data_IF_349314066209
#
_entry.id   IF_349314066209
#
_cell.length_a   1.000
_cell.length_b   1.000
_cell.length_c   1.000
_cell.angle_alpha   90.00
_cell.angle_beta   90.00
_cell.angle_gamma   90.00
#
_symmetry.space_group_name_H-M   'P 1'
#
loop_
_entity.id
_entity.type
_entity.pdbx_description
1 polymer ?
#
# COMPACT_ATOMS: atom_id res chain seq x y z
N UNK A 1 -4.58 28.31 -11.02
CA UNK A 1 -5.04 27.04 -10.32
C UNK A 1 -5.21 25.86 -11.00
N UNK A 2 -5.16 25.63 -12.36
CA UNK A 2 -4.91 24.26 -13.57
C UNK A 2 -3.76 23.54 -12.72
N UNK A 3 -2.58 23.89 -12.55
CA UNK A 3 -1.61 23.23 -12.69
C UNK A 3 -1.70 22.26 -10.88
N UNK A 4 -1.94 23.01 -10.23
CA UNK A 4 -2.42 21.83 -8.74
C UNK A 4 -2.94 21.15 -8.94
N UNK A 5 -3.95 21.41 -9.38
CA UNK A 5 -5.70 20.11 -9.57
C UNK A 5 -5.30 18.91 -10.44
N UNK A 6 -4.53 19.25 -11.22
CA UNK A 6 -4.03 18.60 -12.57
C UNK A 6 -3.00 17.14 -11.42
N UNK A 7 -2.08 17.91 -10.85
CA UNK A 7 -1.22 16.95 -10.21
C UNK A 7 -1.35 16.84 -9.22
N UNK A 8 -2.20 17.08 -8.25
CA UNK A 8 -2.94 16.24 -6.83
C UNK A 8 -3.56 14.96 -7.20
N UNK A 9 -2.81 14.13 -6.65
CA UNK A 9 -2.54 12.49 -6.59
C UNK A 9 -2.47 11.85 -7.95
N UNK A 10 -1.57 12.97 -8.62
CA UNK A 10 -0.97 12.25 -10.22
C UNK A 10 -2.24 11.95 -10.80
N UNK A 11 -2.15 10.43 -11.29
CA UNK A 11 -2.93 9.91 -12.40
C UNK A 11 -4.23 9.85 -11.96
N UNK A 12 -4.27 10.08 -10.78
CA UNK A 12 -5.66 9.11 -10.11
C UNK A 12 -6.85 9.55 -10.84
N UNK A 13 -8.26 9.01 -10.83
CA UNK A 13 -9.81 9.51 -11.86
C UNK A 13 -10.08 10.48 -11.17
N UNK A 14 -10.92 11.70 -12.00
CA UNK A 14 -10.81 13.10 -10.95
C UNK A 14 -12.14 12.48 -9.96
N UNK A 15 -12.77 11.47 -10.21
CA UNK A 15 -13.61 11.20 -9.07
C UNK A 15 -13.34 11.04 -7.91
N UNK A 16 -12.03 10.26 -7.65
CA UNK A 16 -10.69 9.99 -6.61
C UNK A 16 -10.93 11.38 -5.94
N UNK A 17 -9.80 11.79 -6.88
CA UNK A 17 -9.59 13.35 -6.19
C UNK A 17 -10.31 13.94 -5.46
N UNK A 18 -11.51 13.98 -5.77
CA UNK A 18 -12.57 14.69 -5.12
C UNK A 18 -13.81 14.46 -4.01
N UNK A 19 -13.25 12.88 -3.85
CA UNK A 19 -13.99 11.83 -2.90
C UNK A 19 -12.37 12.56 -2.15
N UNK A 20 -11.06 12.15 -2.00
CA UNK A 20 -10.18 12.66 -0.78
C UNK A 20 -10.36 13.66 -0.51
N UNK A 21 -10.31 15.01 -1.61
CA UNK A 21 -10.90 16.53 -0.86
C UNK A 21 -12.00 16.41 0.14
N UNK A 22 -12.85 15.27 -0.07
CA UNK A 22 -14.14 15.97 0.43
C UNK A 22 -13.70 15.29 1.57
N UNK A 23 -13.07 13.83 2.19
CA UNK A 23 -12.64 13.63 3.49
C UNK A 23 -12.03 14.30 3.90
N UNK A 24 -11.00 14.95 3.61
CA UNK A 24 -10.21 15.92 4.32
C UNK A 24 -11.09 17.16 4.80
N UNK A 25 -11.60 17.58 4.29
CA UNK A 25 -13.26 18.46 4.29
C UNK A 25 -13.93 18.37 5.50
N UNK A 26 -14.42 17.02 5.32
CA UNK A 26 -15.66 16.63 6.06
C UNK A 26 -15.09 15.67 7.85
N UNK A 27 -13.49 15.48 7.91
CA UNK A 27 -12.92 15.31 8.92
C UNK A 27 -12.59 16.31 10.08
N UNK A 28 -12.18 17.93 9.82
CA UNK A 28 -12.19 18.81 11.06
C UNK A 28 -13.79 18.62 11.19
N UNK A 29 -14.98 18.68 10.27
CA UNK A 29 -16.40 18.78 10.41
C UNK A 29 -16.71 18.02 11.76
N UNK A 30 -16.68 16.58 11.38
CA UNK A 30 -16.79 14.95 12.16
C UNK A 30 -16.43 15.45 13.54
N UNK A 31 -15.17 15.78 13.45
CA UNK A 31 -13.91 16.20 15.31
C UNK A 31 -15.26 17.25 15.82
N UNK A 32 -15.16 18.34 15.22
CA UNK A 32 -16.23 19.70 15.95
C UNK A 32 -17.25 19.08 16.31
N UNK A 33 -18.46 18.43 15.20
CA UNK A 33 -19.74 17.83 15.86
C UNK A 33 -19.87 16.80 16.31
N UNK A 34 -19.03 15.70 16.51
CA UNK A 34 -19.30 14.46 16.52
C UNK A 34 -18.61 13.95 17.57
N UNK A 35 -17.45 14.78 17.94
CA UNK A 35 -16.10 14.28 19.02
C UNK A 35 -14.93 12.88 17.74
N UNK A 36 -13.94 13.31 19.17
CA UNK A 36 -12.90 12.59 18.44
C UNK A 36 -13.00 11.19 17.49
N UNK A 37 -14.05 10.77 19.15
CA UNK A 37 -14.24 8.98 19.14
C UNK A 37 -15.07 8.45 17.72
N UNK A 38 -15.88 9.30 17.25
CA UNK A 38 -16.19 9.18 16.12
C UNK A 38 -15.60 9.18 14.89
N UNK A 39 -14.50 10.47 14.62
CA UNK A 39 -14.08 10.83 13.63
C UNK A 39 -12.39 9.85 13.46
N UNK A 40 -12.43 8.98 14.68
CA UNK A 40 -11.43 8.23 14.58
C UNK A 40 -11.94 6.62 13.85
N UNK A 41 -13.05 6.47 13.85
CA UNK A 41 -13.89 5.51 13.03
C UNK A 41 -14.26 6.00 11.65
N UNK A 42 -14.29 7.13 11.26
CA UNK A 42 -14.17 7.33 10.07
C UNK A 42 -13.32 7.80 9.53
N UNK A 43 -12.38 7.95 9.65
CA UNK A 43 -10.39 7.70 9.56
C UNK A 43 -9.89 6.67 9.38
N UNK A 44 -10.96 5.62 10.01
CA UNK A 44 -10.61 4.25 9.56
C UNK A 44 -11.20 4.09 8.11
N UNK A 45 -12.18 4.26 8.67
CA UNK A 45 -13.32 3.40 7.13
C UNK A 45 -12.34 4.57 5.87
N UNK A 46 -12.39 5.93 5.80
CA UNK A 46 -11.50 6.03 4.83
C UNK A 46 -10.03 5.83 4.20
N UNK A 47 -9.14 5.28 5.30
CA UNK A 47 -8.00 4.31 5.02
C UNK A 47 -8.10 3.37 4.57
N UNK A 48 -8.97 2.39 4.73
CA UNK A 48 -9.87 1.08 4.08
C UNK A 48 -9.86 1.34 2.97
N UNK A 49 -10.86 2.36 2.65
CA UNK A 49 -11.50 3.00 1.58
C UNK A 49 -10.22 3.41 0.61
N UNK A 50 -8.81 4.02 0.46
CA UNK A 50 -7.79 4.40 -0.14
C UNK A 50 -6.74 2.97 -0.09
N UNK A 51 -7.05 2.07 0.53
CA UNK A 51 -6.53 0.36 0.75
C UNK A 51 -6.84 -0.22 -0.11
N UNK A 52 -8.79 -0.19 -0.16
CA UNK A 52 -9.50 -0.92 -1.17
C UNK A 52 -9.46 -0.17 -2.58
N UNK A 53 -8.90 0.69 -2.77
CA UNK A 53 -8.52 1.53 -3.96
C UNK A 53 -6.99 1.43 -4.88
N UNK A 54 -6.22 1.04 -4.18
CA UNK A 54 -4.71 0.60 -4.15
C UNK A 54 -4.82 -0.14 -5.61
N UNK A 55 -5.71 -1.15 -6.03
CA UNK A 55 -5.11 -1.79 -7.76
C UNK A 55 -5.93 -0.73 -8.62
N UNK A 56 -6.28 0.47 -8.30
CA UNK A 56 -6.60 1.25 -9.51
C UNK A 56 -5.90 2.74 -9.04
N UNK A 57 -5.53 3.50 -8.11
CA UNK A 57 -4.96 4.42 -7.57
C UNK A 57 -3.80 4.05 -6.57
N UNK A 58 -2.99 4.84 -6.68
CA UNK A 58 -1.94 4.98 -5.79
C UNK A 58 -1.93 5.45 -3.99
N UNK A 59 -1.80 4.52 -3.23
CA UNK A 59 -2.74 4.44 -1.96
C UNK A 59 -1.52 5.56 -1.16
N UNK A 60 -0.38 5.72 -1.13
CA UNK A 60 0.85 6.44 -0.41
C UNK A 60 0.34 7.55 0.29
N UNK A 61 -0.01 8.25 -1.07
CA UNK A 61 -0.32 9.97 -1.16
C UNK A 61 -1.35 10.34 -0.39
N UNK A 62 -2.84 9.87 -0.84
CA UNK A 62 -3.96 9.88 0.29
C UNK A 62 -3.99 9.49 1.31
N UNK A 63 -3.74 7.99 1.73
CA UNK A 63 -3.32 7.66 3.13
C UNK A 63 -2.21 8.75 3.53
N UNK A 64 -1.52 9.34 3.41
CA UNK A 64 -0.26 10.19 3.89
C UNK A 64 -0.79 11.41 4.38
N UNK A 65 -1.96 11.99 3.45
CA UNK A 65 -2.51 13.04 3.74
C UNK A 65 -3.65 12.80 5.22
N UNK A 66 -4.25 12.10 4.98
CA UNK A 66 -4.90 11.43 5.83
C UNK A 66 -4.73 11.07 7.46
N UNK A 67 -3.41 10.49 7.34
CA UNK A 67 -2.09 10.59 8.58
C UNK A 67 -1.95 11.85 8.77
N UNK A 68 -0.98 12.77 8.19
CA UNK A 68 -1.13 14.42 8.26
C UNK A 68 -2.22 15.14 8.99
N UNK A 69 -3.48 14.79 8.50
CA UNK A 69 -4.85 15.37 8.77
C UNK A 69 -4.96 15.16 10.42
N UNK A 70 -4.81 14.13 10.77
CA UNK A 70 -5.14 13.26 11.89
C UNK A 70 -4.22 13.86 13.16
N UNK A 71 -2.99 14.29 12.38
CA UNK A 71 -1.85 14.96 13.37
C UNK A 71 -2.69 16.76 13.36
N UNK A 72 -3.02 17.11 12.55
CA UNK A 72 -3.18 18.46 12.51
C UNK A 72 -4.46 18.95 13.53
N UNK A 73 -5.44 17.83 13.17
CA UNK A 73 -6.18 18.46 14.00
C UNK A 73 -6.62 17.56 15.44
N UNK A 74 -5.42 16.99 15.63
CA UNK A 74 -5.01 16.91 17.23
C UNK A 74 -5.62 15.88 17.76
N UNK A 75 -5.89 14.71 16.73
CA UNK A 75 -6.69 13.47 17.04
C UNK A 75 -5.56 12.28 17.75
N UNK A 76 -4.40 13.01 16.91
CA UNK A 76 -2.85 12.06 17.76
C UNK A 76 -1.82 12.96 17.75
N UNK A 77 -0.86 12.79 18.83
CA UNK A 77 0.56 13.71 19.17
C UNK A 77 1.72 12.97 18.08
N UNK A 78 2.40 14.21 17.96
CA UNK A 78 3.82 13.27 17.22
C UNK A 78 4.70 12.59 18.13
N UNK A 79 4.28 12.64 19.09
CA UNK A 79 4.78 11.43 20.23
C UNK A 79 4.32 10.29 20.47
N UNK A 80 2.73 10.37 20.31
CA UNK A 80 2.56 8.79 19.97
C UNK A 80 3.10 8.58 18.44
N UNK A 81 2.99 9.14 17.91
CA UNK A 81 2.80 8.75 16.41
C UNK A 81 4.69 8.06 16.33
N UNK A 82 5.40 8.78 16.96
CA UNK A 82 6.87 8.77 17.00
C UNK A 82 6.89 7.27 17.63
N UNK A 83 6.85 7.07 18.95
CA UNK A 83 6.73 5.96 19.74
C UNK A 83 5.89 4.75 18.80
N UNK A 84 4.63 4.54 18.25
CA UNK A 84 4.10 3.25 17.62
C UNK A 84 5.29 3.26 16.39
N UNK A 85 6.07 4.17 15.69
CA UNK A 85 6.94 3.88 14.57
C UNK A 85 7.60 2.88 15.50
N UNK A 86 8.40 3.62 16.36
CA UNK A 86 9.69 3.05 16.79
C UNK A 86 9.68 1.37 17.67
N UNK A 87 8.44 1.52 17.87
CA UNK A 87 7.48 0.15 18.47
C UNK A 87 7.67 -1.11 17.24
N UNK A 88 6.91 -0.54 16.01
CA UNK A 88 7.02 -1.55 14.91
C UNK A 88 7.90 -1.17 13.77
N UNK A 89 8.90 -0.06 14.26
CA UNK A 89 9.81 -0.43 13.20
C UNK A 89 10.84 -1.94 12.68
N UNK A 90 10.40 -3.00 13.86
CA UNK A 90 11.22 -3.99 13.17
C UNK A 90 9.55 -4.86 11.73
N UNK A 91 8.58 -4.61 12.35
CA UNK A 91 7.98 -5.06 11.06
C UNK A 91 8.18 -4.25 9.85
N UNK A 92 8.26 -2.43 10.34
CA UNK A 92 8.27 -1.71 9.12
C UNK A 92 10.12 -2.31 7.74
N UNK A 93 10.90 -2.78 9.17
CA UNK A 93 12.08 -3.07 8.36
C UNK A 93 11.83 -4.20 7.26
N UNK A 94 11.00 -5.19 7.59
CA UNK A 94 11.07 -6.58 6.99
C UNK A 94 10.05 -6.15 6.04
N UNK A 95 9.00 -5.17 6.27
CA UNK A 95 7.91 -4.83 5.17
C UNK A 95 8.85 -4.15 3.90
N UNK A 96 9.77 -3.78 4.19
CA UNK A 96 11.10 -3.26 3.42
C UNK A 96 11.45 -4.01 2.76
N UNK A 97 12.44 -5.09 3.64
CA UNK A 97 12.82 -6.05 2.74
C UNK A 97 12.72 -6.88 1.80
N UNK A 98 10.93 -6.86 2.48
CA UNK A 98 10.40 -8.14 1.84
C UNK A 98 10.27 -7.38 0.15
N UNK A 99 9.67 -5.95 0.28
CA UNK A 99 9.08 -5.13 -1.19
C UNK A 99 10.73 -4.79 -1.76
N UNK A 100 11.74 -5.06 -1.47
CA UNK A 100 12.96 -5.06 -1.89
C UNK A 100 13.24 -6.41 -2.90
N UNK A 101 13.00 -7.26 -1.63
CA UNK A 101 13.62 -8.74 -2.21
C UNK A 101 12.45 -8.98 -3.88
N UNK A 102 11.02 -8.49 -3.60
CA UNK A 102 10.45 -9.37 -4.49
C UNK A 102 10.64 -8.40 -5.84
N UNK A 103 11.15 -6.98 -5.81
CA UNK A 103 11.73 -6.35 -6.57
C UNK A 103 12.99 -6.57 -7.03
N UNK A 104 14.34 -7.21 -6.54
CA UNK A 104 15.56 -7.66 -7.34
C UNK A 104 14.47 -9.48 -7.68
N UNK A 105 13.93 -9.96 -7.25
CA UNK A 105 13.62 -11.36 -7.65
C UNK A 105 12.94 -11.53 -9.05
N UNK A 106 12.44 -9.94 -9.21
CA UNK A 106 11.40 -10.07 -10.32
C UNK A 106 11.86 -9.96 -11.97
N UNK A 107 13.17 -9.21 -12.04
CA UNK A 107 14.41 -9.85 -12.98
C UNK A 107 14.61 -11.29 -13.13
N UNK A 108 14.57 -12.03 -12.37
CA UNK A 108 15.30 -13.37 -12.14
C UNK A 108 13.73 -14.19 -12.67
N UNK A 109 13.15 -13.54 -11.84
CA UNK A 109 11.99 -14.62 -12.35
C UNK A 109 11.22 -14.63 -13.44
N UNK A 110 11.27 -13.25 -14.24
CA UNK A 110 10.99 -12.76 -15.89
C UNK A 110 11.91 -13.87 -16.35
N UNK A 111 13.17 -14.10 -16.26
CA UNK A 111 14.53 -14.44 -16.98
C UNK A 111 13.85 -15.64 -16.62
N UNK A 112 13.79 -16.27 -15.75
CA UNK A 112 13.77 -17.84 -15.61
C UNK A 112 12.26 -18.60 -16.19
N UNK A 113 11.62 -17.69 -16.21
CA UNK A 113 10.04 -18.09 -16.47
C UNK A 113 10.22 -18.30 -17.90
N UNK A 114 10.75 -17.02 -18.84
CA UNK A 114 10.83 -16.68 -19.96
C UNK A 114 11.80 -17.61 -20.74
N UNK A 115 12.66 -18.62 -19.99
CA UNK A 115 13.42 -19.30 -20.05
C UNK A 115 13.05 -20.97 -20.54
N UNK A 116 12.39 -20.87 -19.40
CA UNK A 116 11.52 -22.11 -19.31
C UNK A 116 10.67 -22.74 -20.53
N UNK A 117 9.79 -21.12 -20.85
CA UNK A 117 8.91 -21.19 -21.86
C UNK A 117 9.14 -21.49 -23.15
N UNK A 118 10.13 -20.77 -23.39
CA UNK A 118 10.69 -20.65 -24.85
C UNK A 118 12.05 -22.34 -25.39
N UNK A 119 12.68 -22.43 -24.25
CA UNK A 119 13.70 -23.96 -24.58
C UNK A 119 12.45 -25.52 -24.16
N UNK A 120 11.13 -25.37 -23.48
CA UNK A 120 10.41 -26.68 -23.68
C UNK A 120 9.33 -26.49 -24.15
N UNK A 121 9.01 -27.47 -24.72
CA UNK A 121 8.15 -27.41 -25.65
C UNK A 121 6.84 -28.65 -25.64
N UNK A 122 7.10 -29.42 -24.94
CA UNK A 122 6.51 -30.24 -23.82
C UNK A 122 5.31 -29.43 -22.92
N UNK A 123 3.79 -29.60 -23.05
CA UNK A 123 2.95 -28.96 -22.41
C UNK A 123 3.22 -29.25 -20.85
N UNK A 124 3.76 -30.50 -20.55
CA UNK A 124 3.50 -31.20 -19.08
C UNK A 124 4.80 -31.13 -18.18
N UNK A 125 6.25 -31.05 -19.24
CA UNK A 125 7.39 -30.31 -18.44
C UNK A 125 7.35 -29.05 -18.22
N UNK A 126 6.36 -28.04 -19.18
CA UNK A 126 6.23 -26.98 -18.71
C UNK A 126 5.41 -26.94 -17.30
N UNK A 127 4.56 -27.34 -17.10
CA UNK A 127 3.87 -27.34 -15.96
C UNK A 127 4.63 -27.89 -14.75
N UNK A 128 5.23 -28.79 -14.51
CA UNK A 128 6.13 -29.77 -13.61
C UNK A 128 7.31 -28.48 -13.37
N UNK A 129 8.11 -27.90 -14.55
CA UNK A 129 9.03 -26.92 -13.88
C UNK A 129 8.45 -25.50 -13.28
N UNK A 130 6.86 -25.03 -14.02
CA UNK A 130 6.22 -24.01 -13.47
C UNK A 130 6.23 -24.29 -11.76
N UNK A 131 5.83 -26.15 -11.84
CA UNK A 131 4.78 -26.02 -10.00
C UNK A 131 6.43 -26.07 -9.20
N UNK A 132 7.60 -27.01 -9.94
CA UNK A 132 8.49 -26.93 -9.11
C UNK A 132 9.30 -25.39 -8.85
N UNK A 133 9.67 -24.38 -9.84
CA UNK A 133 9.83 -22.86 -9.67
C UNK A 133 8.57 -22.32 -8.68
N UNK A 134 7.67 -22.79 -8.31
CA UNK A 134 6.61 -21.80 -7.77
C UNK A 134 6.93 -22.43 -6.36
N UNK A 135 7.13 -23.82 -5.97
CA UNK A 135 7.49 -24.55 -4.87
C UNK A 135 9.04 -23.68 -4.21
N UNK A 136 9.65 -23.69 -5.27
CA UNK A 136 10.95 -23.32 -4.38
C UNK A 136 10.94 -22.09 -3.97
N UNK A 137 10.45 -20.88 -4.65
CA UNK A 137 10.06 -19.60 -4.48
C UNK A 137 8.96 -19.25 -3.33
N UNK A 138 7.76 -20.07 -3.39
CA UNK A 138 7.40 -19.87 -2.34
C UNK A 138 7.81 -20.48 -0.86
N UNK A 139 8.58 -21.51 -0.48
CA UNK A 139 10.00 -22.24 0.54
C UNK A 139 10.24 -20.90 0.92
N UNK A 140 11.13 -19.80 -0.33
CA UNK A 140 11.90 -18.79 0.00
C UNK A 140 11.08 -17.55 0.64
N UNK A 141 10.20 -17.41 -0.01
CA UNK A 141 8.73 -16.36 0.70
C UNK A 141 8.35 -16.98 2.01
N UNK A 142 8.07 -17.93 2.36
CA UNK A 142 7.92 -18.64 3.44
C UNK A 142 8.78 -18.32 4.85
N UNK A 143 10.91 -18.71 4.10
CA UNK A 143 11.71 -18.30 5.38
C UNK A 143 11.80 -17.30 5.10
N UNK A 144 11.11 -16.01 4.33
CA UNK A 144 11.59 -14.49 5.09
C UNK A 144 10.10 -13.96 6.03
N UNK A 145 9.33 -14.73 6.09
CA UNK A 145 7.92 -14.43 6.92
C UNK A 145 8.25 -14.91 8.35
N UNK A 146 9.13 -15.94 8.95
CA UNK A 146 9.26 -16.68 10.33
C UNK A 146 10.66 -15.74 10.65
#
# INVERSE_FOLDING_TARGET
MGGFAANFLGNAPTWYKQVIILFLIANPLIVWTFGPGVAGWVLVGEFIFTLAMALKCYPLLPGGLLAVESLLIGMTTPEAVYHEVLTNFPVILLLMFMVAGIYFMKDFLQFTFTRILVKVRSKKLISLLFCLAGAILSAFLDALTV
#
